data_IF_984575783082
#
_entry.id   IF_984575783082
#
_cell.length_a   1.000
_cell.length_b   1.000
_cell.length_c   1.000
_cell.angle_alpha   90.00
_cell.angle_beta   90.00
_cell.angle_gamma   90.00
#
_symmetry.space_group_name_H-M   'P 1'
#
loop_
_entity.id
_entity.type
_entity.pdbx_description
1 polymer ?
#
# COMPACT_ATOMS: atom_id res chain seq x y z
N UNK A 1 9.58 -28.10 12.68
CA UNK A 1 9.85 -26.47 12.72
C UNK A 1 9.17 -26.21 11.44
N UNK A 2 9.14 -24.46 11.10
CA UNK A 2 8.70 -24.40 10.49
C UNK A 2 9.69 -24.01 9.10
N UNK A 3 10.22 -24.34 7.92
CA UNK A 3 11.07 -24.31 6.95
C UNK A 3 10.24 -22.77 6.67
N UNK A 4 11.24 -21.92 5.67
CA UNK A 4 11.20 -20.55 5.48
C UNK A 4 10.20 -20.78 4.21
N UNK A 5 10.62 -22.11 3.39
CA UNK A 5 9.55 -22.22 2.74
C UNK A 5 7.86 -22.43 3.01
N UNK A 6 7.75 -21.83 4.22
CA UNK A 6 6.14 -21.96 4.96
C UNK A 6 5.75 -21.04 5.20
N UNK A 7 6.98 -19.80 4.84
CA UNK A 7 6.48 -18.49 4.85
C UNK A 7 5.52 -18.08 3.51
N UNK A 8 4.18 -17.41 4.16
CA UNK A 8 3.06 -17.24 2.86
C UNK A 8 3.49 -15.54 2.14
N UNK A 9 3.77 -15.39 1.13
CA UNK A 9 3.77 -14.20 0.37
C UNK A 9 3.86 -12.99 0.93
N UNK A 10 2.34 -12.89 1.64
CA UNK A 10 2.71 -11.79 2.41
C UNK A 10 3.36 -11.72 3.73
N UNK A 11 3.99 -12.75 4.43
CA UNK A 11 4.91 -12.56 5.28
C UNK A 11 6.35 -12.18 4.54
N UNK A 12 6.60 -12.71 3.46
CA UNK A 12 7.78 -12.27 3.03
C UNK A 12 7.83 -10.72 2.56
N UNK A 13 6.33 -10.72 1.81
CA UNK A 13 6.23 -8.85 1.73
C UNK A 13 7.00 -8.00 2.42
N UNK A 14 5.73 -8.68 3.97
CA UNK A 14 5.97 -7.37 5.18
C UNK A 14 7.55 -7.35 6.01
N UNK A 15 8.13 -8.36 6.05
CA UNK A 15 9.57 -8.35 6.06
C UNK A 15 10.04 -7.57 5.09
N UNK A 16 10.23 -7.37 4.27
CA UNK A 16 11.29 -7.07 3.38
C UNK A 16 11.27 -5.57 2.77
N UNK A 17 9.84 -5.31 2.55
CA UNK A 17 9.25 -3.51 2.64
C UNK A 17 9.75 -3.13 3.30
N UNK A 18 10.01 -1.59 2.92
CA UNK A 18 10.45 -1.01 3.76
C UNK A 18 9.41 0.44 3.16
N UNK A 19 9.40 0.94 2.18
CA UNK A 19 8.33 2.32 1.75
C UNK A 19 7.27 1.92 1.59
N UNK A 20 5.91 2.62 2.01
CA UNK A 20 4.47 2.12 1.77
C UNK A 20 4.04 3.64 0.83
N UNK A 21 3.56 3.81 -0.32
CA UNK A 21 3.37 4.79 -0.92
C UNK A 21 1.60 4.52 -0.21
N UNK A 22 0.63 5.17 0.36
CA UNK A 22 -0.15 4.87 0.88
C UNK A 22 -1.00 6.27 -0.15
N UNK A 23 -2.00 5.93 -1.27
CA UNK A 23 -2.48 6.19 -2.26
C UNK A 23 -4.08 6.75 -1.45
N UNK A 24 -4.74 7.90 -1.15
CA UNK A 24 -5.94 8.44 -0.18
C UNK A 24 -5.72 8.53 1.01
N UNK A 25 -4.61 8.59 1.50
CA UNK A 25 -4.05 8.95 2.82
C UNK A 25 -4.62 10.17 3.49
N UNK A 26 -5.62 10.50 4.64
CA UNK A 26 -5.88 11.55 4.60
C UNK A 26 -5.13 12.07 6.18
N UNK A 27 -4.82 13.78 6.62
CA UNK A 27 -4.28 13.86 7.14
C UNK A 27 -5.30 13.86 8.49
N UNK A 28 -6.41 13.53 8.52
CA UNK A 28 -7.10 13.48 9.80
C UNK A 28 -6.80 12.08 10.66
N UNK A 29 -6.64 12.52 11.59
CA UNK A 29 -6.48 11.01 12.79
C UNK A 29 -7.66 10.43 13.14
N UNK A 30 -8.85 10.98 12.52
CA UNK A 30 -10.01 10.24 12.72
C UNK A 30 -10.68 9.08 11.63
N UNK A 31 -10.00 9.34 10.65
CA UNK A 31 -9.73 8.50 9.59
C UNK A 31 -9.27 7.21 9.45
N UNK A 32 -9.87 5.92 8.64
CA UNK A 32 -9.08 4.77 8.46
C UNK A 32 -7.40 4.89 8.09
N UNK A 33 -7.17 5.49 7.12
CA UNK A 33 -6.44 5.46 6.26
C UNK A 33 -5.10 5.91 7.38
N UNK A 34 -5.38 7.11 7.54
CA UNK A 34 -4.58 7.65 8.65
C UNK A 34 -3.72 6.68 10.16
N UNK A 35 -4.79 6.04 10.98
CA UNK A 35 -4.65 5.46 11.60
C UNK A 35 -3.69 4.27 11.41
N UNK A 36 -4.18 3.62 10.33
CA UNK A 36 -3.49 2.09 9.34
C UNK A 36 -2.10 2.75 9.18
N UNK A 37 -1.75 3.41 8.30
CA UNK A 37 -0.57 4.32 8.67
C UNK A 37 -0.20 4.49 9.69
N UNK A 38 -0.61 5.17 10.33
CA UNK A 38 0.32 5.45 11.52
C UNK A 38 1.08 4.49 12.02
N UNK A 39 0.21 3.11 12.58
CA UNK A 39 0.78 1.82 12.83
C UNK A 39 1.68 1.29 12.01
N UNK A 40 1.56 1.03 10.61
CA UNK A 40 2.81 1.13 9.90
C UNK A 40 3.85 1.86 9.93
N UNK A 41 3.84 3.10 10.35
CA UNK A 41 4.95 3.87 10.57
C UNK A 41 5.53 3.44 12.22
N UNK A 42 4.63 3.47 12.66
CA UNK A 42 5.73 3.09 14.07
C UNK A 42 6.19 2.09 14.38
N UNK A 43 6.01 0.50 13.17
CA UNK A 43 6.69 -0.54 12.91
C UNK A 43 8.17 -0.43 12.05
N UNK A 44 8.04 0.75 11.85
CA UNK A 44 9.57 0.71 10.89
C UNK A 44 9.14 1.03 9.48
N UNK A 45 7.95 1.25 8.65
CA UNK A 45 7.78 1.54 7.36
C UNK A 45 8.16 3.16 7.36
N UNK A 46 8.23 3.33 6.27
CA UNK A 46 8.51 4.38 5.92
C UNK A 46 7.27 4.90 4.72
N UNK A 47 6.56 5.48 5.19
CA UNK A 47 5.22 6.27 4.81
C UNK A 47 5.47 7.60 3.73
N UNK A 48 4.32 7.17 2.73
CA UNK A 48 4.60 8.29 1.35
C UNK A 48 3.21 8.38 1.38
N UNK A 49 2.61 9.40 1.52
CA UNK A 49 1.16 9.86 1.55
C UNK A 49 1.48 10.43 0.06
N UNK A 50 0.71 10.17 -0.57
CA UNK A 50 -0.38 10.29 -2.17
C UNK A 50 -1.28 10.64 -1.84
N UNK A 51 -2.04 12.14 -2.10
CA UNK A 51 -3.40 12.50 -1.82
C UNK A 51 -3.50 14.32 -2.79
N UNK A 52 -3.78 14.21 -3.28
CA UNK A 52 -3.76 15.62 -3.86
C UNK A 52 -4.57 16.73 -3.19
N UNK A 53 -5.53 16.29 -2.23
CA UNK A 53 -6.03 17.54 -0.99
C UNK A 53 -5.19 17.83 0.07
N UNK A 54 -4.01 17.14 -0.06
CA UNK A 54 -3.41 17.66 1.26
C UNK A 54 -1.84 17.89 1.17
N UNK A 55 -1.27 18.18 1.96
CA UNK A 55 0.23 18.68 1.87
C UNK A 55 1.13 18.17 2.63
N UNK A 56 0.89 17.48 3.67
CA UNK A 56 1.18 16.39 4.61
C UNK A 56 0.66 15.27 4.85
N UNK A 57 1.19 14.43 5.36
CA UNK A 57 0.44 13.28 6.74
C UNK A 57 1.88 12.99 7.50
N UNK A 58 1.58 12.40 8.87
CA UNK A 58 2.85 11.68 9.63
C UNK A 58 4.10 12.36 9.44
N UNK A 59 4.15 13.36 9.13
CA UNK A 59 5.50 14.12 8.93
C UNK A 59 5.99 13.71 8.06
N UNK A 60 5.45 13.65 7.08
CA UNK A 60 6.02 13.42 5.64
C UNK A 60 5.22 14.33 4.58
N UNK A 61 5.90 15.05 3.46
CA UNK A 61 5.03 15.59 2.02
C UNK A 61 4.06 14.67 1.61
N UNK A 62 2.86 15.15 1.40
CA UNK A 62 2.30 14.38 0.32
C UNK A 62 2.69 15.01 -0.95
N UNK A 63 2.12 13.78 -1.95
CA UNK A 63 2.48 13.80 -3.43
C UNK A 63 0.84 13.89 -3.80
N UNK A 64 0.56 14.61 -5.16
CA UNK A 64 -0.49 14.73 -5.77
C UNK A 64 -0.59 13.00 -6.71
N UNK A 65 0.34 12.68 -6.91
CA UNK A 65 0.74 11.39 -8.02
C UNK A 65 1.36 10.42 -7.44
N UNK A 66 1.12 8.78 -7.71
CA UNK A 66 2.21 8.07 -7.55
C UNK A 66 3.77 8.28 -8.42
N UNK A 67 3.13 9.16 -9.56
CA UNK A 67 4.68 9.42 -11.05
C UNK A 67 5.03 10.29 -10.52
N UNK A 68 4.71 11.15 -8.97
CA UNK A 68 5.35 12.15 -8.33
C UNK A 68 6.29 11.91 -7.49
N UNK A 69 6.04 10.97 -6.82
CA UNK A 69 7.03 10.17 -5.79
C UNK A 69 8.46 9.55 -6.08
N UNK A 70 9.54 10.35 -6.05
CA UNK A 70 10.54 10.38 -6.04
C UNK A 70 11.52 8.97 -5.43
N UNK A 71 11.33 8.36 -4.91
CA UNK A 71 11.67 7.30 -4.13
C UNK A 71 11.04 6.18 -4.53
N UNK A 72 11.81 5.24 -4.32
CA UNK A 72 11.56 3.53 -4.50
C UNK A 72 10.44 3.18 -3.69
N UNK A 73 9.25 2.66 -4.50
CA UNK A 73 8.30 2.25 -3.60
C UNK A 73 8.42 0.30 -3.27
N UNK A 74 8.07 -0.16 -2.31
CA UNK A 74 7.62 -1.36 -2.37
C UNK A 74 6.50 -1.76 -2.53
N UNK A 75 5.45 -1.04 -1.94
CA UNK A 75 4.41 -1.47 -1.77
C UNK A 75 3.39 0.02 -2.10
N UNK A 76 2.46 -0.26 -3.13
CA UNK A 76 1.17 1.09 -2.80
C UNK A 76 0.09 0.40 -2.45
N UNK A 77 -0.31 1.28 -1.63
CA UNK A 77 -1.33 0.65 -0.55
C UNK A 77 -2.38 1.75 -0.60
N UNK A 78 -3.57 1.40 -1.29
CA UNK A 78 -4.66 1.96 -1.39
C UNK A 78 -5.81 2.10 -0.47
N UNK A 79 -6.34 3.25 -0.23
CA UNK A 79 -7.05 3.91 0.55
C UNK A 79 -8.24 4.53 -1.04
N UNK A 80 -8.67 4.11 -1.90
CA UNK A 80 -9.64 4.59 -2.78
C UNK A 80 -10.44 3.94 -2.90
N UNK A 81 -12.24 4.46 -3.33
CA UNK A 81 -12.99 3.47 -3.67
C UNK A 81 -12.90 2.69 -4.90
N UNK A 82 -13.16 1.70 -5.35
CA UNK A 82 -12.91 0.45 -6.30
C UNK A 82 -13.14 1.52 -7.95
N UNK A 83 -13.61 2.30 -7.83
CA UNK A 83 -13.51 2.74 -9.56
C UNK A 83 -12.21 3.38 -10.09
N UNK A 84 -11.81 4.10 -8.77
CA UNK A 84 -10.30 4.64 -9.34
C UNK A 84 -8.83 3.78 -8.89
N UNK A 85 -9.56 2.38 -8.81
CA UNK A 85 -8.17 1.75 -8.49
C UNK A 85 -7.46 1.23 -10.13
N UNK A 86 -8.41 1.36 -11.21
CA UNK A 86 -7.64 1.10 -12.52
C UNK A 86 -6.59 2.10 -12.83
N UNK A 87 -6.92 3.35 -12.47
CA UNK A 87 -5.81 4.57 -13.28
C UNK A 87 -4.48 4.72 -12.03
N UNK A 88 -5.11 3.93 -10.73
CA UNK A 88 -3.31 4.09 -9.64
C UNK A 88 -2.60 2.89 -10.14
N UNK A 89 -3.11 1.54 -10.97
CA UNK A 89 -2.70 0.34 -10.98
C UNK A 89 -2.09 0.76 -12.38
N UNK A 90 -2.67 1.61 -12.94
CA UNK A 90 -1.63 1.88 -14.51
C UNK A 90 -0.49 2.72 -13.89
N UNK A 91 -0.57 3.67 -12.98
CA UNK A 91 0.79 4.38 -12.69
C UNK A 91 1.93 3.22 -11.75
N UNK A 92 1.10 2.18 -11.15
CA UNK A 92 2.07 1.59 -10.19
C UNK A 92 2.51 0.59 -11.47
N UNK A 93 2.11 0.24 -12.74
CA UNK A 93 2.65 -0.52 -13.82
C UNK A 93 4.04 0.39 -14.21
N UNK A 94 3.58 1.69 -14.56
CA UNK A 94 4.69 2.19 -15.02
C UNK A 94 5.78 2.78 -14.26
N UNK A 95 5.26 2.75 -13.21
CA UNK A 95 7.13 2.29 -12.04
C UNK A 95 7.36 1.51 -11.48
N UNK A 96 6.68 0.25 -12.15
CA UNK A 96 7.43 -1.55 -12.02
C UNK A 96 7.26 -1.71 -10.37
N UNK A 97 6.32 -1.22 -10.08
CA UNK A 97 6.70 -1.39 -8.13
C UNK A 97 6.31 -3.15 -7.93
N UNK A 98 6.81 -3.25 -7.07
CA UNK A 98 6.88 -4.91 -6.81
C UNK A 98 5.48 -5.68 -6.04
N UNK A 99 4.59 -4.20 -5.53
CA UNK A 99 3.46 -4.75 -5.13
C UNK A 99 2.54 -3.71 -4.68
N UNK A 100 1.03 -4.03 -4.83
CA UNK A 100 -0.19 -3.43 -4.52
C UNK A 100 -0.75 -4.33 -3.57
N UNK A 101 -1.08 -3.21 -2.54
CA UNK A 101 -2.33 -3.82 -1.61
C UNK A 101 -3.51 -2.67 -1.54
N UNK A 102 -4.62 -3.68 -1.90
CA UNK A 102 -5.72 -3.07 -2.01
C UNK A 102 -6.90 -3.05 -0.23
N UNK A 103 -6.83 -2.10 0.25
CA UNK A 103 -7.29 -2.07 1.86
C UNK A 103 -9.04 -2.97 1.71
N UNK A 104 -9.16 -3.15 2.91
CA UNK A 104 -10.92 -3.84 2.76
C UNK A 104 -11.75 -2.74 2.22
N UNK A 105 -12.65 -3.57 1.49
CA UNK A 105 -13.60 -3.08 0.47
C UNK A 105 -13.05 -2.90 -0.72
N UNK A 106 -11.77 -2.62 -1.05
CA UNK A 106 -11.12 -1.55 -1.99
C UNK A 106 -10.94 -3.10 -3.16
N UNK A 107 -12.13 -3.66 -3.96
CA UNK A 107 -12.11 -4.59 -4.76
C UNK A 107 -12.14 -4.00 -6.18
N UNK A 108 -11.45 -4.36 -7.00
CA UNK A 108 -11.36 -4.54 -8.22
C UNK A 108 -10.58 -5.15 -9.03
N UNK A 109 -10.88 -6.59 -9.83
CA UNK A 109 -10.43 -7.61 -10.18
C UNK A 109 -10.00 -7.25 -11.32
N UNK A 110 -10.70 -6.68 -12.21
CA UNK A 110 -9.99 -6.43 -13.71
C UNK A 110 -8.42 -5.62 -12.98
N UNK A 111 -8.73 -4.53 -12.45
CA UNK A 111 -7.10 -3.46 -12.24
C UNK A 111 -6.25 -4.91 -11.51
N UNK A 112 -6.67 -6.00 -10.63
CA UNK A 112 -5.62 -6.72 -9.64
C UNK A 112 -5.28 -7.37 -11.00
N UNK A 113 -5.71 -7.80 -12.03
CA UNK A 113 -5.66 -9.22 -12.84
C UNK A 113 -4.64 -8.76 -13.75
N UNK A 114 -4.72 -7.36 -13.64
CA UNK A 114 -4.17 -6.19 -14.51
C UNK A 114 -2.38 -6.11 -14.39
N UNK A 115 -2.94 -5.94 -12.96
CA UNK A 115 -1.61 -5.66 -12.41
C UNK A 115 -0.33 -7.26 -12.11
N UNK A 116 -1.55 -8.19 -12.12
CA UNK A 116 -0.96 -9.48 -11.76
C UNK A 116 0.07 -9.78 -12.99
N UNK A 117 -0.54 -9.47 -14.56
CA UNK A 117 -0.01 -9.80 -15.38
C UNK A 117 0.91 -9.31 -15.80
N UNK A 118 1.46 -8.08 -15.29
CA UNK A 118 2.32 -7.16 -15.15
C UNK A 118 3.44 -7.70 -14.10
N UNK A 119 3.29 -8.77 -13.38
CA UNK A 119 4.09 -9.12 -12.35
C UNK A 119 4.22 -8.79 -11.30
N UNK A 120 3.21 -7.76 -10.98
CA UNK A 120 3.18 -7.53 -9.65
C UNK A 120 2.44 -8.17 -8.39
N UNK A 121 2.57 -8.10 -7.39
CA UNK A 121 2.07 -9.02 -6.35
C UNK A 121 0.71 -8.17 -5.81
N UNK A 122 -0.25 -8.76 -6.04
CA UNK A 122 -1.50 -7.83 -5.23
C UNK A 122 -2.04 -9.06 -4.31
N UNK A 123 -2.75 -7.95 -3.30
CA UNK A 123 -3.54 -8.09 -2.16
C UNK A 123 -4.91 -7.11 -2.05
N UNK A 124 -5.95 -7.76 -2.09
CA UNK A 124 -7.17 -7.50 -2.31
C UNK A 124 -7.84 -7.78 -1.05
N UNK A 125 -9.11 -6.41 -1.02
CA UNK A 125 -9.67 -6.83 0.56
C UNK A 125 -9.11 -7.64 1.18
N UNK A 126 -8.08 -6.55 2.11
CA UNK A 126 -7.61 -6.95 3.37
C UNK A 126 -7.07 -5.97 4.00
N UNK A 127 -6.45 -5.55 5.37
CA UNK A 127 -5.80 -4.42 6.18
C UNK A 127 -4.84 -4.69 6.14
N UNK A 128 -3.83 -3.76 5.64
CA UNK A 128 -2.16 -4.16 6.24
C UNK A 128 -1.75 -4.21 7.26
N UNK A 129 -2.49 -2.90 8.20
CA UNK A 129 -2.38 -3.69 9.63
C UNK A 129 -2.80 -4.42 10.62
N UNK A 130 -4.21 -5.36 10.05
CA UNK A 130 -4.51 -6.16 10.58
C UNK A 130 -3.12 -7.77 10.18
N UNK A 131 -2.83 -7.82 9.11
CA UNK A 131 -2.25 -8.59 8.16
C UNK A 131 -0.80 -8.36 9.08
N UNK A 132 -0.45 -7.28 9.44
CA UNK A 132 0.81 -6.88 9.93
C UNK A 132 0.44 -7.72 11.69
N UNK A 133 -0.66 -6.87 11.96
CA UNK A 133 -0.57 -7.17 13.63
C UNK A 133 -0.54 -9.14 14.27
N UNK A 134 -1.23 -9.63 13.01
CA UNK A 134 -1.23 -11.04 13.00
C UNK A 134 0.19 -11.77 12.69
N UNK A 135 0.91 -11.31 12.27
CA UNK A 135 2.56 -11.96 12.04
C UNK A 135 3.23 -11.38 13.40
N UNK A 136 3.41 -10.16 13.15
CA UNK A 136 4.17 -9.76 13.79
C UNK A 136 3.92 -9.44 14.98
N UNK A 137 2.33 -8.81 15.61
CA UNK A 137 2.14 -7.92 16.46
C UNK A 137 1.72 -8.84 17.96
#
# INVERSE_FOLDING_TARGET
MAPASQSDPITELLQRAKTIAVVGLSDSPLRPSHGVSAYMQTHGYRIIPVNPRIREALGAPAYSSLLEVPEKIDVVNIFRRPEFVGEIVDQAIRLKVPAIWMQEEVINEHAAEKARKHGIFVIMDRCILKEHRARFG
#
